data_IF_803550932799
#
_entry.id   IF_803550932799
#
_cell.length_a   1.000
_cell.length_b   1.000
_cell.length_c   1.000
_cell.angle_alpha   90.00
_cell.angle_beta   90.00
_cell.angle_gamma   90.00
#
_symmetry.space_group_name_H-M   'P 1'
#
loop_
_entity.id
_entity.type
_entity.pdbx_description
1 polymer ?
#
# COMPACT_ATOMS: atom_id res chain seq x y z
N UNK A 1 16.77 -18.56 11.15
CA UNK A 1 16.06 -19.48 10.48
C UNK A 1 16.10 -19.29 9.01
N UNK A 2 15.78 -20.22 8.20
CA UNK A 2 15.71 -19.93 6.30
C UNK A 2 14.69 -18.71 6.04
N UNK A 3 14.78 -17.91 4.73
CA UNK A 3 14.16 -17.29 3.96
C UNK A 3 12.90 -18.09 3.69
N UNK A 4 13.11 -19.30 3.84
CA UNK A 4 12.08 -19.96 3.07
C UNK A 4 10.97 -20.34 3.97
N UNK A 5 11.36 -20.71 5.41
CA UNK A 5 10.43 -20.56 6.46
C UNK A 5 9.42 -19.63 6.41
N UNK A 6 9.79 -18.43 6.31
CA UNK A 6 9.32 -17.21 6.69
C UNK A 6 7.92 -17.07 5.49
N UNK A 7 8.39 -17.36 4.00
CA UNK A 7 7.51 -17.58 3.14
C UNK A 7 6.49 -18.14 2.82
N UNK A 8 6.92 -19.63 3.46
CA UNK A 8 5.75 -20.71 3.71
C UNK A 8 4.99 -19.93 4.35
N UNK A 9 5.34 -20.03 5.38
CA UNK A 9 4.66 -19.36 6.68
C UNK A 9 3.44 -17.98 5.95
N UNK A 10 4.17 -16.97 5.37
CA UNK A 10 3.07 -15.76 4.92
C UNK A 10 2.37 -16.42 3.73
N UNK A 11 2.58 -17.37 3.29
CA UNK A 11 1.67 -18.28 2.18
C UNK A 11 0.59 -18.85 2.65
N UNK A 12 1.10 -19.48 3.88
CA UNK A 12 -0.03 -20.36 4.66
C UNK A 12 -1.22 -19.26 5.27
N UNK A 13 -0.49 -18.15 6.06
CA UNK A 13 -1.60 -17.42 6.24
C UNK A 13 -2.63 -16.26 5.00
N UNK A 14 -2.00 -16.44 4.00
CA UNK A 14 -2.73 -15.99 2.79
C UNK A 14 -3.64 -16.68 3.10
N UNK A 15 -3.11 -18.14 2.43
CA UNK A 15 -4.17 -19.06 1.81
C UNK A 15 -5.56 -19.29 2.90
N UNK A 16 -5.21 -19.14 4.47
CA UNK A 16 -6.01 -19.25 5.28
C UNK A 16 -7.11 -18.16 5.05
N UNK A 17 -6.53 -17.51 4.88
CA UNK A 17 -6.98 -15.96 4.82
C UNK A 17 -7.25 -15.66 3.60
N UNK A 18 -7.88 -16.41 2.44
CA UNK A 18 -8.31 -16.16 1.12
C UNK A 18 -9.25 -15.27 0.81
N UNK A 19 -10.11 -15.17 1.96
CA UNK A 19 -11.57 -14.00 2.06
C UNK A 19 -11.32 -12.41 2.21
N UNK A 20 -9.78 -12.82 2.65
CA UNK A 20 -9.37 -11.62 3.39
C UNK A 20 -8.63 -10.89 2.52
N UNK A 21 -9.01 -9.25 1.74
CA UNK A 21 -8.32 -8.91 0.68
C UNK A 21 -7.63 -7.96 1.74
N UNK A 22 -7.25 -7.39 2.50
CA UNK A 22 -6.44 -7.16 3.36
C UNK A 22 -5.23 -7.80 3.56
N UNK A 23 -5.44 -9.00 4.31
CA UNK A 23 -4.55 -10.26 4.06
C UNK A 23 -3.97 -10.53 3.21
N UNK A 24 -4.40 -10.55 2.24
CA UNK A 24 -3.19 -10.23 0.33
C UNK A 24 -2.18 -9.08 0.14
N UNK A 25 -3.21 -7.88 0.42
CA UNK A 25 -2.43 -7.16 0.02
C UNK A 25 -1.21 -6.94 1.19
N UNK A 26 -1.56 -6.98 2.38
CA UNK A 26 -0.18 -6.81 3.21
C UNK A 26 0.71 -8.01 3.01
N UNK A 27 0.14 -9.61 2.81
CA UNK A 27 0.65 -10.39 2.25
C UNK A 27 1.40 -10.27 1.37
N UNK A 28 1.20 -9.75 0.07
CA UNK A 28 2.27 -9.61 -1.13
C UNK A 28 3.28 -8.73 -0.83
N UNK A 29 2.62 -7.34 -0.25
CA UNK A 29 3.86 -6.51 0.39
C UNK A 29 5.37 -7.28 1.21
N UNK A 30 4.69 -8.04 1.99
CA UNK A 30 5.64 -8.67 2.88
C UNK A 30 6.49 -9.64 2.55
N UNK A 31 6.02 -10.43 1.34
CA UNK A 31 6.69 -11.62 0.68
C UNK A 31 7.96 -10.66 -0.07
N UNK A 32 7.05 -9.42 -0.88
CA UNK A 32 8.34 -8.24 -1.66
C UNK A 32 9.33 -7.99 -0.89
N UNK A 33 8.78 -7.67 0.19
CA UNK A 33 9.98 -7.20 1.30
C UNK A 33 11.15 -8.21 1.03
N UNK A 34 10.92 -9.24 1.63
CA UNK A 34 11.80 -10.33 2.09
C UNK A 34 12.66 -10.72 1.06
N UNK A 35 11.56 -10.77 -0.06
CA UNK A 35 12.63 -10.80 -1.12
C UNK A 35 13.97 -9.84 -1.55
N UNK A 36 13.67 -8.82 -0.76
CA UNK A 36 14.86 -7.19 -1.21
C UNK A 36 15.31 -7.59 0.13
N UNK A 37 14.73 -8.20 1.29
CA UNK A 37 15.14 -7.88 2.49
C UNK A 37 15.50 -9.34 3.75
N UNK A 38 16.64 -10.03 2.83
CA UNK A 38 16.37 -11.25 3.48
C UNK A 38 16.63 -11.71 5.00
N UNK A 39 17.34 -10.37 5.14
CA UNK A 39 17.85 -10.37 7.05
C UNK A 39 16.60 -10.19 7.79
N UNK A 40 15.49 -10.17 7.24
CA UNK A 40 14.24 -9.86 7.54
C UNK A 40 13.40 -10.98 8.30
N UNK A 41 13.89 -12.05 7.64
CA UNK A 41 13.22 -13.26 7.47
C UNK A 41 13.03 -13.92 8.91
N UNK A 42 13.99 -13.75 10.26
CA UNK A 42 13.87 -13.99 11.64
C UNK A 42 12.68 -13.37 11.98
N UNK A 43 12.43 -12.03 11.66
CA UNK A 43 11.38 -11.24 12.59
C UNK A 43 9.74 -11.93 11.78
N UNK A 44 9.91 -12.06 10.44
CA UNK A 44 8.64 -12.31 9.59
C UNK A 44 8.28 -14.09 10.12
N UNK A 45 8.84 -14.97 10.75
CA UNK A 45 9.10 -15.72 10.96
C UNK A 45 8.69 -16.32 12.34
N UNK A 46 8.72 -15.06 13.21
CA UNK A 46 8.01 -15.35 14.69
C UNK A 46 6.77 -15.80 15.02
N UNK A 47 6.60 -17.11 15.55
CA UNK A 47 5.19 -17.39 15.37
C UNK A 47 4.24 -16.96 16.47
N UNK A 48 4.36 -16.11 17.38
CA UNK A 48 3.52 -14.80 17.97
C UNK A 48 3.12 -13.83 17.11
N UNK A 49 3.46 -13.61 15.77
CA UNK A 49 3.07 -12.42 14.59
C UNK A 49 2.42 -12.98 13.75
N UNK A 50 1.59 -12.09 13.45
CA UNK A 50 0.75 -12.70 11.80
C UNK A 50 0.34 -11.59 11.62
N UNK A 51 -0.20 -11.69 10.23
CA UNK A 51 -0.36 -10.49 8.90
C UNK A 51 -1.76 -10.19 9.20
N UNK A 52 -2.65 -10.83 10.21
CA UNK A 52 -4.12 -10.50 10.86
C UNK A 52 -3.54 -9.49 12.15
N UNK A 53 -2.69 -9.82 12.87
CA UNK A 53 -2.40 -9.21 13.89
C UNK A 53 -1.30 -7.57 13.41
N UNK A 54 -1.00 -7.69 12.63
CA UNK A 54 -0.04 -6.65 11.70
C UNK A 54 -1.54 -5.50 11.12
N UNK A 55 -2.25 -5.75 10.98
CA UNK A 55 -3.60 -5.27 10.39
C UNK A 55 -4.33 -4.37 11.82
N UNK A 56 -4.63 -5.47 12.98
CA UNK A 56 -5.07 -4.84 14.02
C UNK A 56 -4.07 -3.78 14.64
N UNK A 57 -2.76 -3.81 14.51
CA UNK A 57 -1.60 -2.62 14.91
C UNK A 57 -1.82 -1.33 13.87
N UNK A 58 -2.20 -1.66 12.55
CA UNK A 58 -3.07 -0.40 11.72
C UNK A 58 -3.86 -0.12 12.32
N UNK A 59 -4.73 -0.89 12.48
CA UNK A 59 -6.27 -0.32 12.76
C UNK A 59 -6.34 0.50 14.01
N UNK A 60 -5.26 0.15 15.12
CA UNK A 60 -4.89 0.91 16.43
C UNK A 60 -4.23 2.06 16.14
N UNK A 61 -2.96 2.43 14.71
CA UNK A 61 -2.56 3.17 14.83
C UNK A 61 -3.35 4.51 13.91
N UNK A 62 -4.19 3.63 13.27
CA UNK A 62 -5.51 4.77 12.54
C UNK A 62 -6.38 5.42 13.32
N UNK A 63 -6.98 4.54 14.48
CA UNK A 63 -7.29 4.75 15.55
C UNK A 63 -7.27 5.89 16.58
N UNK A 64 -6.12 6.41 16.61
CA UNK A 64 -5.07 7.50 17.35
C UNK A 64 -5.03 9.07 16.42
N UNK A 65 -5.41 8.61 14.68
CA UNK A 65 -5.17 9.47 13.90
C UNK A 65 -6.23 10.26 13.48
N UNK A 66 -7.78 9.27 13.90
CA UNK A 66 -9.13 9.57 13.39
C UNK A 66 -9.77 10.56 13.68
N UNK A 67 -10.73 11.09 12.92
CA UNK A 67 -10.94 12.27 12.97
C UNK A 67 -12.70 12.07 12.13
N UNK A 68 -13.42 12.12 13.44
CA UNK A 68 -14.82 12.02 13.14
C UNK A 68 -15.06 10.33 12.85
N UNK A 69 -14.33 9.54 13.48
CA UNK A 69 -14.35 8.07 12.88
C UNK A 69 -13.65 7.34 11.95
N UNK A 70 -13.22 8.44 11.15
CA UNK A 70 -12.02 7.58 9.79
C UNK A 70 -10.61 8.96 10.01
N UNK A 71 -10.02 7.26 9.75
CA UNK A 71 -8.33 8.00 9.97
C UNK A 71 -8.03 7.69 8.25
N UNK A 72 -7.47 8.29 7.35
CA UNK A 72 -6.92 7.74 6.08
C UNK A 72 -5.22 7.74 5.98
N UNK A 73 -5.16 6.56 5.95
CA UNK A 73 -4.01 6.53 5.87
C UNK A 73 -3.30 6.13 4.66
N UNK A 74 -2.07 6.69 4.15
CA UNK A 74 -1.37 6.36 2.65
C UNK A 74 -0.64 4.99 2.80
N UNK A 75 -0.82 4.35 1.87
CA UNK A 75 0.02 2.81 1.67
C UNK A 75 1.24 3.03 2.61
N UNK A 76 2.19 3.53 2.27
CA UNK A 76 3.22 3.97 3.21
C UNK A 76 3.60 3.95 4.03
N UNK A 77 2.38 4.65 4.80
CA UNK A 77 1.66 4.78 6.92
C UNK A 77 1.56 3.42 6.84
N UNK A 78 0.53 2.94 6.34
CA UNK A 78 0.12 1.53 6.63
C UNK A 78 1.54 0.62 6.23
N UNK A 79 1.66 0.13 5.70
CA UNK A 79 3.11 -0.98 5.44
C UNK A 79 4.37 -0.49 6.54
N UNK A 80 4.58 0.97 6.80
CA UNK A 80 5.23 1.39 8.03
C UNK A 80 4.68 0.83 9.16
N UNK A 81 3.52 1.09 9.42
CA UNK A 81 2.54 0.15 10.81
C UNK A 81 3.39 -0.99 10.61
N UNK A 82 2.97 -2.25 9.93
CA UNK A 82 3.06 -2.97 9.48
C UNK A 82 4.66 -3.76 9.88
N UNK A 83 5.65 -3.35 9.04
CA UNK A 83 7.20 -3.47 9.27
C UNK A 83 7.54 -3.28 10.49
N UNK A 84 6.39 -2.19 11.49
CA UNK A 84 7.10 -2.18 12.54
C UNK A 84 6.71 -3.15 14.04
N UNK A 85 5.45 -3.47 13.51
CA UNK A 85 5.09 -4.47 14.42
C UNK A 85 5.65 -6.06 14.33
N UNK A 86 6.38 -6.33 13.01
CA UNK A 86 7.59 -7.46 13.08
C UNK A 86 8.57 -6.83 13.42
N UNK A 87 9.02 -5.90 14.48
CA UNK A 87 10.10 -5.13 14.62
C UNK A 87 11.73 -4.71 13.40
N UNK A 88 10.69 -4.35 12.09
CA UNK A 88 11.45 -4.26 11.19
C UNK A 88 11.62 -2.65 11.22
N UNK A 89 13.16 -1.97 11.05
CA UNK A 89 13.47 -0.72 10.81
C UNK A 89 13.73 -0.20 9.90
N UNK A 90 12.86 -0.01 8.37
CA UNK A 90 13.50 0.26 7.50
C UNK A 90 12.46 1.44 6.73
N UNK A 91 13.03 1.71 6.11
CA UNK A 91 12.17 2.63 5.40
C UNK A 91 11.25 1.98 3.77
N UNK A 92 9.69 1.93 3.65
CA UNK A 92 9.27 1.83 2.39
C UNK A 92 9.79 2.36 1.71
N UNK A 93 10.10 1.96 0.58
CA UNK A 93 10.33 2.56 -0.97
C UNK A 93 8.65 2.06 -1.53
N UNK A 94 8.28 2.58 -1.48
CA UNK A 94 7.13 2.39 -2.09
C UNK A 94 7.29 3.12 -3.26
N UNK A 95 7.75 2.73 -4.52
CA UNK A 95 7.90 3.03 -5.99
C UNK A 95 6.76 3.82 -6.38
N UNK A 96 6.60 5.12 -6.08
CA UNK A 96 5.53 5.62 -6.59
C UNK A 96 4.96 5.50 -7.77
N UNK A 97 3.72 5.54 -7.94
CA UNK A 97 2.84 5.83 -9.04
C UNK A 97 2.34 7.08 -8.46
N UNK A 98 3.01 7.84 -8.51
CA UNK A 98 2.53 9.78 -8.33
C UNK A 98 1.74 9.81 -9.90
N UNK A 99 0.18 9.46 -9.79
CA UNK A 99 -0.49 9.99 -10.33
C UNK A 99 -1.35 11.49 -9.34
N UNK A 100 -0.57 12.38 -9.84
CA UNK A 100 -0.80 13.60 -9.16
C UNK A 100 -2.31 13.66 -9.25
N UNK A 101 -3.48 13.71 -8.25
CA UNK A 101 -4.65 14.34 -8.14
C UNK A 101 -4.63 15.57 -7.77
N UNK A 102 -4.32 16.40 -9.49
CA UNK A 102 -5.04 17.85 -8.56
C UNK A 102 -6.27 17.71 -8.44
N UNK A 103 -6.36 18.24 -7.19
CA UNK A 103 -7.51 18.41 -6.50
C UNK A 103 -7.90 20.26 -6.71
N UNK A 104 -8.39 19.82 -8.33
CA UNK A 104 -9.58 21.12 -8.91
C UNK A 104 -10.46 21.65 -7.60
N UNK A 105 -9.92 22.73 -7.18
CA UNK A 105 -11.17 23.58 -6.59
C UNK A 105 -12.04 23.98 -7.51
N UNK A 106 -12.68 23.80 -7.02
CA UNK A 106 -14.45 24.23 -7.65
C UNK A 106 -14.81 25.02 -9.04
N UNK A 107 -15.77 25.20 -9.46
CA UNK A 107 -16.19 25.71 -10.51
C UNK A 107 -16.14 27.06 -10.67
N UNK A 108 -15.57 28.27 -11.88
CA UNK A 108 -16.20 29.31 -12.32
C UNK A 108 -15.79 29.43 -13.42
N UNK A 109 -16.34 29.51 -14.56
CA UNK A 109 -16.68 30.13 -16.20
C UNK A 109 -15.35 30.50 -17.25
N UNK A 110 -15.63 29.42 -18.19
CA UNK A 110 -15.37 30.16 -19.85
C UNK A 110 -13.59 30.25 -20.13
N UNK A 111 -13.40 28.97 -20.85
CA UNK A 111 -13.76 29.21 -22.24
C UNK A 111 -13.95 27.41 -23.01
N UNK A 112 -14.67 26.93 -23.66
CA UNK A 112 -14.14 25.83 -24.44
C UNK A 112 -13.34 26.35 -25.89
N UNK A 113 -11.86 25.47 -25.34
CA UNK A 113 -11.24 25.32 -26.88
C UNK A 113 -11.40 24.41 -27.55
N UNK A 114 -12.18 24.98 -28.77
CA UNK A 114 -12.07 24.08 -30.16
C UNK A 114 -11.07 24.92 -31.35
N UNK A 115 -9.62 24.39 -30.92
CA UNK A 115 -9.06 24.30 -32.33
C UNK A 115 -9.23 23.41 -32.43
N UNK A 116 -9.98 22.77 -33.45
CA UNK A 116 -9.76 21.88 -34.60
C UNK A 116 -9.71 22.71 -35.70
N UNK A 117 -8.36 22.96 -36.15
CA UNK A 117 -7.88 24.07 -37.04
C UNK A 117 -7.51 23.44 -37.87
N UNK A 118 -8.46 23.53 -39.26
CA UNK A 118 -8.62 23.13 -40.68
C UNK A 118 -8.84 24.05 -41.74
N UNK A 119 -7.67 24.81 -42.03
CA UNK A 119 -8.20 25.59 -42.97
C UNK A 119 -8.87 24.95 -44.80
N UNK A 120 -9.52 26.02 -45.09
CA UNK A 120 -10.01 25.89 -46.12
C UNK A 120 -9.35 25.70 -47.65
N UNK A 121 -7.48 26.16 -47.23
CA UNK A 121 -7.08 25.75 -48.11
C UNK A 121 -6.42 24.35 -48.41
N UNK A 122 -7.30 23.69 -47.55
CA UNK A 122 -6.46 21.78 -47.74
C UNK A 122 -7.69 20.90 -48.68
N UNK A 123 -8.67 21.77 -49.15
CA UNK A 123 -9.70 21.19 -49.89
C UNK A 123 -9.88 21.83 -51.74
N UNK A 124 -8.76 22.60 -51.96
CA UNK A 124 -9.31 22.82 -53.10
C UNK A 124 -7.90 22.63 -54.13
#
# INVERSE_FOLDING_TARGET
MSTQAALDKLRAEMTAAKNNQYVQVIGQFLLGYLEEHSDSADKLAAADKTIAKSLDAMKAEAKKKQSNGMAMLTDAEGFAIVLSYYGIKGSVTTQAAAAAITVTSAPAAKTAGTDFEVSLDDFL
#
